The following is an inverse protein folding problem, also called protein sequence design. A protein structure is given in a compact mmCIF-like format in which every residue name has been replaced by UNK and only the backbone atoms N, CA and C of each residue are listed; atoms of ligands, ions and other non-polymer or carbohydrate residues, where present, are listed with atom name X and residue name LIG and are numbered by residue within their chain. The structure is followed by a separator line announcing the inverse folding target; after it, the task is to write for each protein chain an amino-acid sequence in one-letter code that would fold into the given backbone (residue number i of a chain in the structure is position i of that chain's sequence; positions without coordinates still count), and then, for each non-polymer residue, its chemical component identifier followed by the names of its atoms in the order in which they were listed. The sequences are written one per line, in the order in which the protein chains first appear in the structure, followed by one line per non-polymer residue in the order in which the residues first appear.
data_IF_911363369462
#
_entry.id   IF_911363369462
#
_cell.length_a   1.000
_cell.length_b   1.000
_cell.length_c   1.000
_cell.angle_alpha   90.00
_cell.angle_beta   90.00
_cell.angle_gamma   90.00
#
_symmetry.space_group_name_H-M   'P 1'
#
loop_
_entity.id
_entity.type
_entity.pdbx_description
1 polymer ?
#
# COMPACT_ATOMS: atom_id res chain seq x y z
N UNK A 1 8.77 -12.93 -14.57
CA UNK A 1 8.96 -11.32 -15.11
C UNK A 1 9.38 -12.15 -16.85
N UNK A 2 8.77 -11.13 -17.70
CA UNK A 2 8.82 -11.18 -18.88
C UNK A 2 9.80 -10.31 -19.86
N UNK A 3 10.62 -10.42 -20.36
CA UNK A 3 11.52 -9.38 -21.62
C UNK A 3 11.22 -7.90 -21.27
N UNK A 4 9.55 -8.23 -22.12
CA UNK A 4 8.79 -6.94 -21.66
C UNK A 4 8.62 -6.18 -21.02
N UNK A 5 7.99 -6.77 -19.60
CA UNK A 5 8.19 -5.93 -18.19
C UNK A 5 9.62 -5.62 -18.52
N UNK A 6 10.91 -6.25 -18.47
CA UNK A 6 11.98 -5.88 -17.85
C UNK A 6 12.34 -4.17 -18.41
N UNK A 7 11.96 -4.36 -19.94
CA UNK A 7 12.33 -3.00 -20.32
C UNK A 7 11.90 -1.96 -19.81
N UNK A 8 10.46 -2.01 -19.84
CA UNK A 8 9.48 -0.94 -19.07
C UNK A 8 10.33 -0.38 -17.76
N UNK A 9 10.84 -2.11 -16.95
CA UNK A 9 10.77 -1.88 -15.40
C UNK A 9 12.25 -1.18 -15.05
N UNK A 10 13.29 -1.41 -16.11
CA UNK A 10 14.70 -0.91 -16.35
C UNK A 10 14.98 0.56 -16.30
N UNK A 11 14.07 1.20 -17.19
CA UNK A 11 13.98 2.83 -17.64
C UNK A 11 13.24 3.44 -16.58
N UNK A 12 12.63 2.83 -15.50
CA UNK A 12 12.32 3.58 -14.11
C UNK A 12 13.25 3.73 -13.38
N UNK A 13 13.26 5.43 -12.82
CA UNK A 13 14.78 5.80 -11.97
C UNK A 13 14.20 5.29 -10.09
N UNK A 14 14.16 4.11 -9.77
CA UNK A 14 12.95 3.92 -8.28
C UNK A 14 13.49 4.83 -7.65
N UNK A 15 14.91 4.06 -7.16
CA UNK A 15 16.13 4.98 -6.10
C UNK A 15 15.37 6.62 -6.20
N UNK A 16 16.23 7.27 -7.24
CA UNK A 16 16.10 8.47 -7.47
C UNK A 16 14.63 8.78 -7.12
N UNK A 17 14.01 8.48 -7.75
CA UNK A 17 12.51 9.02 -7.47
C UNK A 17 12.16 8.72 -5.86
N UNK A 18 12.76 7.56 -5.12
CA UNK A 18 12.45 7.80 -3.77
C UNK A 18 13.35 8.73 -3.12
N UNK A 19 14.74 9.12 -3.54
CA UNK A 19 15.16 9.98 -2.88
C UNK A 19 14.71 11.52 -2.97
N UNK A 20 14.03 11.60 -4.06
CA UNK A 20 13.38 12.96 -4.56
C UNK A 20 12.32 13.14 -3.79
N UNK A 21 11.00 11.96 -3.79
CA UNK A 21 10.68 11.85 -2.46
C UNK A 21 10.38 12.46 -0.98
N UNK A 22 11.52 11.80 -0.78
CA UNK A 22 12.10 11.78 0.77
C UNK A 22 12.88 13.04 0.65
N UNK A 23 13.38 14.15 -0.17
CA UNK A 23 14.13 15.29 0.16
C UNK A 23 13.24 16.27 0.07
N UNK A 24 12.07 16.28 -0.85
CA UNK A 24 10.92 17.44 -0.82
C UNK A 24 10.31 17.15 0.22
N UNK A 25 9.78 15.78 0.48
CA UNK A 25 9.27 15.60 2.32
C UNK A 25 9.66 16.57 3.29
N UNK A 26 10.97 16.22 3.33
CA UNK A 26 11.88 16.59 4.66
C UNK A 26 11.70 18.30 4.79
N UNK A 27 11.89 18.56 3.36
CA UNK A 27 12.22 19.84 3.13
C UNK A 27 10.56 21.03 3.63
N UNK A 28 9.38 20.32 3.61
CA UNK A 28 8.14 20.24 3.87
C UNK A 28 8.11 20.26 5.21
N UNK A 29 8.56 19.31 5.96
CA UNK A 29 8.68 19.24 7.98
C UNK A 29 7.90 17.59 7.52
N UNK A 30 7.99 16.80 6.30
CA UNK A 30 7.02 16.01 6.11
C UNK A 30 8.03 14.36 6.16
N UNK A 31 7.62 13.97 7.38
CA UNK A 31 8.65 12.55 7.56
C UNK A 31 7.94 11.36 6.72
N UNK A 32 9.25 10.77 5.66
CA UNK A 32 8.95 10.12 4.76
C UNK A 32 9.66 8.93 5.16
N UNK A 33 8.66 7.80 5.39
CA UNK A 33 9.03 6.43 5.93
C UNK A 33 8.66 5.44 4.40
N UNK A 34 9.97 4.87 4.14
CA UNK A 34 9.92 3.64 2.74
C UNK A 34 9.86 2.53 3.60
N UNK A 35 8.58 1.64 3.34
CA UNK A 35 8.20 0.36 3.41
C UNK A 35 8.46 -0.86 2.21
N UNK A 36 8.58 -1.89 2.42
CA UNK A 36 8.90 -3.39 1.78
C UNK A 36 7.34 -3.45 1.04
N UNK A 37 7.13 -3.70 -0.21
CA UNK A 37 6.09 -3.97 -0.71
C UNK A 37 5.23 -5.22 -0.79
N UNK A 38 5.67 -6.50 0.20
CA UNK A 38 5.26 -7.59 0.33
C UNK A 38 3.21 -7.62 0.17
N UNK A 39 3.16 -8.54 -0.90
CA UNK A 39 2.20 -8.59 -1.38
C UNK A 39 0.48 -8.00 -0.75
N UNK A 40 0.41 -6.72 -0.33
CA UNK A 40 -0.19 -5.99 0.01
C UNK A 40 -1.02 -5.26 -1.07
N UNK A 41 -0.89 -5.75 -2.08
CA UNK A 41 -2.19 -5.50 -3.52
C UNK A 41 -3.02 -6.87 -2.81
N UNK A 42 -2.59 -7.34 -2.43
CA UNK A 42 -3.58 -8.69 -2.93
C UNK A 42 -4.49 -8.92 -1.35
N UNK A 43 -3.83 -8.24 -0.15
CA UNK A 43 -5.00 -8.10 0.84
C UNK A 43 -5.80 -7.45 1.03
N UNK A 44 -6.75 -7.55 2.07
CA UNK A 44 -7.95 -6.90 2.26
C UNK A 44 -7.49 -5.84 3.20
N UNK A 45 -8.00 -4.63 2.63
CA UNK A 45 -7.49 -3.44 3.41
C UNK A 45 -9.04 -3.15 4.11
N UNK A 46 -10.17 -3.07 4.15
CA UNK A 46 -11.25 -3.29 4.65
C UNK A 46 -11.87 -4.27 5.35
N UNK A 47 -11.29 -5.67 4.70
CA UNK A 47 -11.47 -6.57 6.04
C UNK A 47 -10.26 -6.90 7.07
N UNK A 48 -9.44 -5.89 6.82
CA UNK A 48 -8.53 -6.23 7.82
C UNK A 48 -7.56 -7.93 7.62
N UNK A 49 -7.04 -8.06 6.35
CA UNK A 49 -6.38 -9.10 5.85
C UNK A 49 -4.93 -8.83 6.76
N UNK A 50 -4.65 -9.94 7.18
CA UNK A 50 -3.18 -10.34 7.74
C UNK A 50 -1.80 -9.73 6.56
N UNK A 51 -0.86 -8.65 6.56
CA UNK A 51 -0.21 -8.22 5.78
C UNK A 51 0.72 -9.11 5.96
N UNK A 52 1.76 -10.01 5.05
CA UNK A 52 2.35 -10.73 4.92
C UNK A 52 3.70 -9.57 5.11
N UNK A 53 4.77 -10.68 6.39
CA UNK A 53 6.02 -10.03 6.46
C UNK A 53 7.18 -10.71 5.76
N UNK A 54 7.71 -10.09 4.92
CA UNK A 54 8.97 -10.86 3.52
C UNK A 54 9.71 -11.89 4.66
N UNK A 55 9.46 -12.87 4.12
CA UNK A 55 10.35 -13.69 4.43
C UNK A 55 9.91 -14.93 5.48
N UNK A 56 8.86 -14.78 5.61
CA UNK A 56 7.78 -15.64 6.37
C UNK A 56 6.83 -16.72 5.00
N UNK A 57 7.18 -17.64 4.59
CA UNK A 57 6.83 -18.71 3.76
C UNK A 57 5.58 -19.35 4.59
N UNK A 58 4.87 -18.48 5.05
CA UNK A 58 3.28 -18.60 5.35
C UNK A 58 2.32 -18.44 4.17
N UNK A 59 1.15 -19.47 4.06
CA UNK A 59 0.33 -19.33 2.42
C UNK A 59 -0.92 -18.64 3.12
N UNK A 60 -0.63 -17.37 2.76
CA UNK A 60 -1.48 -15.85 3.16
C UNK A 60 -2.97 -16.57 2.51
N UNK A 61 -4.46 -16.96 2.35
CA UNK A 61 -5.44 -16.64 2.39
C UNK A 61 -6.36 -15.37 2.47
N UNK A 62 -6.36 -14.51 1.09
CA UNK A 62 -6.86 -13.18 1.38
C UNK A 62 -8.02 -12.99 1.17
N UNK A 63 -9.14 -12.26 1.94
CA UNK A 63 -10.28 -12.37 1.65
C UNK A 63 -11.14 -11.59 0.81
N UNK A 64 -10.26 -10.61 0.62
CA UNK A 64 -10.80 -9.48 -1.18
C UNK A 64 -9.63 -10.23 -2.54
N UNK A 65 -10.22 -9.63 -3.38
CA UNK A 65 -10.02 -9.92 -4.68
C UNK A 65 -9.08 -8.49 -5.26
N UNK A 66 -8.69 -8.74 -6.47
CA UNK A 66 -8.23 -7.68 -7.65
C UNK A 66 -9.10 -8.21 -8.71
N UNK A 67 -9.95 -7.44 -9.48
CA UNK A 67 -10.63 -8.00 -10.27
C UNK A 67 -10.31 -7.19 -11.40
N UNK A 68 -9.55 -6.15 -11.76
CA UNK A 68 -8.68 -5.52 -12.75
C UNK A 68 -8.36 -4.66 -12.36
N UNK A 69 -7.18 -4.32 -13.47
CA UNK A 69 -6.04 -2.86 -12.64
C UNK A 69 -7.29 -1.82 -12.66
N UNK A 70 -6.80 -0.56 -11.17
CA UNK A 70 -8.24 -0.05 -10.99
C UNK A 70 -9.13 -0.15 -9.48
N UNK A 71 -9.67 -1.85 -9.98
CA UNK A 71 -10.50 -2.18 -9.27
C UNK A 71 -10.28 -3.65 -8.53
N UNK A 72 -10.78 -3.21 -7.00
CA UNK A 72 -10.47 -4.18 -5.86
C UNK A 72 -11.81 -4.62 -5.28
N UNK A 73 -12.27 -5.88 -5.03
CA UNK A 73 -13.15 -6.21 -4.18
C UNK A 73 -13.04 -6.74 -2.84
N UNK A 74 -13.42 -6.58 -1.84
CA UNK A 74 -13.41 -7.29 -0.29
C UNK A 74 -14.66 -8.12 -0.01
N UNK A 75 -14.22 -9.08 1.13
CA UNK A 75 -15.44 -10.13 0.98
C UNK A 75 -17.15 -9.92 1.30
N UNK A 76 -17.18 -8.37 1.35
CA UNK A 76 -18.49 -8.22 1.36
C UNK A 76 -18.87 -7.28 0.37
N UNK A 77 -18.02 -7.70 -0.92
CA UNK A 77 -18.45 -7.03 -2.29
C UNK A 77 -18.68 -6.07 -2.19
N UNK A 78 -17.76 -5.22 -1.34
CA UNK A 78 -17.45 -3.84 -1.43
C UNK A 78 -16.33 -3.64 -2.61
N UNK A 79 -16.74 -2.39 -3.55
CA UNK A 79 -16.21 -2.21 -4.98
C UNK A 79 -14.40 -0.94 -4.05
N UNK A 80 -13.27 -0.91 -4.56
CA UNK A 80 -12.16 -0.07 -4.39
C UNK A 80 -11.36 0.31 -5.35
N UNK A 81 -10.95 1.22 -5.53
CA UNK A 81 -9.89 1.21 -5.70
C UNK A 81 -8.26 0.54 -5.64
N UNK A 82 -7.80 -0.25 -6.32
CA UNK A 82 -6.99 -1.36 -6.02
C UNK A 82 -5.65 -0.69 -5.58
N UNK A 83 -5.50 0.86 -5.79
CA UNK A 83 -3.93 1.46 -5.12
C UNK A 83 -4.53 1.96 -3.76
N UNK A 84 -5.60 2.18 -3.97
CA UNK A 84 -6.26 3.01 -1.94
C UNK A 84 -6.23 1.62 -1.57
N UNK A 85 -6.31 0.23 -2.04
CA UNK A 85 -6.50 -0.84 -1.18
C UNK A 85 -4.53 -0.72 -1.22
N UNK A 86 -4.22 -0.63 -2.13
CA UNK A 86 -2.55 -0.73 -1.66
C UNK A 86 -2.04 -0.02 -0.66
N UNK A 87 -2.63 1.38 -0.86
CA UNK A 87 -1.98 2.64 -0.11
C UNK A 87 -2.61 2.35 1.90
N UNK A 88 -3.81 1.76 1.65
CA UNK A 88 -4.25 2.18 3.13
C UNK A 88 -3.01 0.81 3.86
N UNK A 89 -2.78 -0.14 2.69
CA UNK A 89 -2.39 -1.45 3.48
C UNK A 89 -1.17 -1.14 3.84
N UNK A 90 -0.11 -0.35 3.22
CA UNK A 90 0.78 0.52 3.89
C UNK A 90 0.63 1.20 5.08
N UNK A 91 0.02 2.07 5.16
CA UNK A 91 -0.57 2.54 6.18
C UNK A 91 -0.74 1.96 7.64
N UNK A 92 -1.36 0.92 7.03
CA UNK A 92 -1.84 -0.20 8.44
C UNK A 92 -0.54 -0.97 8.70
N UNK A 93 0.31 -1.44 7.81
CA UNK A 93 1.85 -1.83 8.24
C UNK A 93 2.86 -1.00 8.98
N UNK A 94 2.67 -0.21 8.55
CA UNK A 94 3.57 1.17 9.37
C UNK A 94 2.97 2.08 10.31
N UNK A 95 2.07 2.19 10.68
CA UNK A 95 1.33 2.79 11.69
C UNK A 95 -0.08 1.99 12.44
N UNK A 96 0.24 0.87 12.60
CA UNK A 96 -0.61 -0.09 13.60
C UNK A 96 -1.60 0.55 14.92
N UNK A 97 -1.04 1.67 15.69
CA UNK A 97 -1.95 2.19 16.20
C UNK A 97 -3.11 3.32 15.64
N UNK A 98 -3.00 3.42 14.44
CA UNK A 98 -3.74 4.34 14.08
C UNK A 98 -5.49 3.51 14.31
N UNK A 99 -6.40 4.20 15.00
CA UNK A 99 -8.04 4.01 15.25
C UNK A 99 -8.72 3.85 13.98
N UNK A 100 -9.49 2.26 13.90
CA UNK A 100 -10.14 1.58 12.66
C UNK A 100 -11.10 2.60 12.05
N UNK A 101 -11.70 3.50 12.94
CA UNK A 101 -12.27 4.41 12.43
C UNK A 101 -11.47 6.12 11.52
N UNK A 102 -10.60 5.71 11.91
CA UNK A 102 -9.13 6.69 10.54
C UNK A 102 -8.79 6.17 9.39
N UNK A 103 -8.89 4.62 9.58
CA UNK A 103 -8.22 3.66 8.52
C UNK A 103 -8.98 3.88 7.06
N UNK A 104 -10.57 3.62 7.35
CA UNK A 104 -11.41 3.77 6.13
C UNK A 104 -11.82 5.50 6.12
N UNK A 105 -11.78 6.66 6.73
CA UNK A 105 -11.90 7.69 6.52
C UNK A 105 -12.33 8.14 5.19
N UNK A 106 -12.86 9.41 4.30
CA UNK A 106 -12.86 9.89 3.46
C UNK A 106 -11.38 10.73 3.62
N UNK A 107 -10.33 10.15 2.78
CA UNK A 107 -9.36 11.40 2.31
C UNK A 107 -7.96 10.55 3.27
N UNK A 108 -8.20 9.31 3.90
CA UNK A 108 -7.05 9.05 4.82
C UNK A 108 -5.76 9.04 4.19
N UNK A 109 -6.00 7.99 2.68
CA UNK A 109 -4.74 8.32 2.17
C UNK A 109 -4.38 9.52 0.99
N UNK A 110 -4.69 10.58 1.53
CA UNK A 110 -4.15 12.01 0.47
C UNK A 110 -3.78 13.09 1.74
N UNK A 111 -4.02 12.72 2.74
CA UNK A 111 -3.23 13.83 3.79
C UNK A 111 -1.72 12.93 4.56
N UNK A 112 -0.99 13.33 5.00
CA UNK A 112 0.32 12.44 5.31
C UNK A 112 -0.47 12.28 6.81
N UNK A 113 -0.35 10.55 6.91
CA UNK A 113 -0.55 10.02 8.67
C UNK A 113 -0.32 11.12 10.09
N UNK A 114 -0.66 11.73 10.67
CA UNK A 114 -0.64 12.61 12.05
C UNK A 114 -0.82 10.96 13.22
N UNK A 115 -0.02 10.22 13.32
CA UNK A 115 -0.52 9.60 14.79
C UNK A 115 0.34 10.28 15.71
N UNK A 116 -0.92 10.25 16.66
CA UNK A 116 -0.44 11.12 17.93
C UNK A 116 0.32 9.96 19.23
#
# INVERSE_FOLDING_TARGET
MGKKNNQTFVQIPFRTLIEMIKYKGEAAGIRVVVCEEAIQSKASSIDEDQIPVYGNDVTHAFSGKRIKRGLYRSKNGILMNANINGASNIIRKVYPCMPERERWSRGTVNVPVTCI
#
